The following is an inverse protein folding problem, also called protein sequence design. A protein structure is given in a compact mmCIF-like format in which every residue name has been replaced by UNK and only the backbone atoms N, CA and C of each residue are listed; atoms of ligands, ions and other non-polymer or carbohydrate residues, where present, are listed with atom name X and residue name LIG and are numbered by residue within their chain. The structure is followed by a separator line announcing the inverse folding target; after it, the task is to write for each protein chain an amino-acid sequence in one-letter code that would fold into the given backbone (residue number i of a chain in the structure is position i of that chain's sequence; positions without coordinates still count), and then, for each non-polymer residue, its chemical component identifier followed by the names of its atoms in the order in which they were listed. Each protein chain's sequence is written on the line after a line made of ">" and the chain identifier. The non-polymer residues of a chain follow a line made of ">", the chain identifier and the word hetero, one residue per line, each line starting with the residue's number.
data_IF_417875349283
#
_entry.id   IF_417875349283
#
_cell.length_a   1.000
_cell.length_b   1.000
_cell.length_c   1.000
_cell.angle_alpha   90.00
_cell.angle_beta   90.00
_cell.angle_gamma   90.00
#
_symmetry.space_group_name_H-M   'P 1'
#
loop_
_entity.id
_entity.type
_entity.pdbx_description
1 polymer ?
#
# COMPACT_ATOMS: atom_id res chain seq x y z
N UNK A 1 -19.49 1.38 3.53
CA UNK A 1 -19.23 1.31 2.13
C UNK A 1 -19.10 0.02 1.43
N UNK A 2 -19.73 -0.50 0.55
CA UNK A 2 -19.39 -1.85 0.24
C UNK A 2 -18.24 -1.57 -1.16
N UNK A 3 -17.83 -2.67 -1.03
CA UNK A 3 -16.98 -2.44 -2.20
C UNK A 3 -17.64 -2.28 -3.81
N UNK A 4 -18.60 -3.09 -3.85
CA UNK A 4 -19.55 -3.09 -4.59
C UNK A 4 -20.19 -1.11 -5.39
N UNK A 5 -20.62 -0.97 -4.04
CA UNK A 5 -21.24 0.60 -4.28
C UNK A 5 -19.80 1.83 -4.55
N UNK A 6 -18.51 1.32 -4.20
CA UNK A 6 -17.79 2.24 -4.78
C UNK A 6 -17.20 1.91 -6.17
N UNK A 7 -17.47 0.85 -7.07
CA UNK A 7 -17.04 0.64 -8.35
C UNK A 7 -17.69 1.78 -9.33
N UNK A 8 -19.25 2.64 -9.15
CA UNK A 8 -19.39 3.40 -9.61
C UNK A 8 -18.22 5.07 -9.25
N UNK A 9 -17.99 4.66 -8.79
CA UNK A 9 -16.93 6.19 -8.53
C UNK A 9 -15.98 5.84 -8.43
N UNK A 10 -14.93 4.18 -8.96
CA UNK A 10 -13.50 4.07 -9.17
C UNK A 10 -13.64 3.26 -9.75
N UNK A 11 -14.48 3.35 -10.88
CA UNK A 11 -14.71 2.21 -11.42
C UNK A 11 -14.23 0.72 -11.53
N UNK A 12 -14.59 -0.20 -12.42
CA UNK A 12 -14.37 -1.84 -12.54
C UNK A 12 -12.75 -2.28 -12.37
N UNK A 13 -11.81 -1.10 -12.56
CA UNK A 13 -10.26 -1.31 -13.11
C UNK A 13 -9.57 -0.92 -11.46
N UNK A 14 -8.48 -2.44 -11.32
CA UNK A 14 -7.70 -2.22 -10.30
C UNK A 14 -6.55 -0.94 -10.54
N UNK A 15 -6.39 -0.17 -9.48
CA UNK A 15 -5.94 1.58 -9.65
C UNK A 15 -4.55 1.20 -10.08
N UNK A 16 -3.61 -0.24 -9.20
CA UNK A 16 -2.26 -0.66 -9.54
C UNK A 16 -1.82 -0.98 -10.94
N UNK A 17 -2.44 -2.12 -11.32
CA UNK A 17 -2.15 -2.90 -12.46
C UNK A 17 -3.19 -2.53 -13.94
N UNK A 18 -4.43 -1.73 -13.18
CA UNK A 18 -4.90 -1.50 -14.73
C UNK A 18 -6.10 -2.49 -14.99
N UNK A 19 -6.04 -3.93 -14.53
CA UNK A 19 -6.56 -4.65 -15.01
C UNK A 19 -8.36 -4.94 -14.22
N UNK A 20 -9.19 -5.60 -14.39
CA UNK A 20 -10.46 -5.93 -14.24
C UNK A 20 -10.73 -6.49 -13.29
N UNK A 21 -10.83 -6.28 -11.59
CA UNK A 21 -11.49 -6.70 -10.53
C UNK A 21 -12.46 -7.94 -10.77
N UNK A 22 -12.43 -8.79 -9.36
CA UNK A 22 -13.40 -9.35 -9.41
C UNK A 22 -14.68 -8.81 -8.42
N UNK A 23 -15.79 -8.63 -8.04
CA UNK A 23 -16.63 -7.99 -7.27
C UNK A 23 -17.81 -8.81 -6.41
N UNK A 24 -17.81 -9.90 -6.92
CA UNK A 24 -18.18 -11.14 -6.58
C UNK A 24 -18.05 -12.08 -5.72
N UNK A 25 -18.93 -12.62 -4.47
CA UNK A 25 -18.50 -13.22 -3.62
C UNK A 25 -17.87 -14.78 -4.14
N UNK A 26 -17.16 -15.20 -2.93
CA UNK A 26 -16.66 -14.79 -2.17
C UNK A 26 -15.41 -14.08 -2.29
N UNK A 27 -14.91 -13.06 -1.04
CA UNK A 27 -14.02 -12.13 -0.81
C UNK A 27 -12.75 -12.51 -0.36
N UNK A 28 -11.63 -12.03 -1.02
CA UNK A 28 -10.72 -13.25 -0.35
C UNK A 28 -9.65 -13.95 -1.68
N UNK A 29 -10.49 -13.73 -2.84
CA UNK A 29 -9.36 -14.30 -3.95
C UNK A 29 -8.66 -12.89 -4.11
N UNK A 30 -7.25 -13.97 -5.22
CA UNK A 30 -6.04 -12.67 -5.31
C UNK A 30 -7.13 -11.62 -5.89
N UNK A 31 -7.51 -11.46 -7.28
CA UNK A 31 -8.70 -11.04 -8.22
C UNK A 31 -9.51 -10.35 -7.64
N UNK A 32 -9.98 -10.37 -6.40
CA UNK A 32 -11.35 -9.92 -5.63
C UNK A 32 -10.55 -8.24 -5.24
N UNK A 33 -12.15 -7.08 -5.86
CA UNK A 33 -11.93 -5.71 -5.59
C UNK A 33 -11.35 -5.89 -3.88
N UNK A 34 -10.90 -4.89 -3.62
CA UNK A 34 -10.60 -4.72 -2.13
C UNK A 34 -10.21 -2.65 -2.06
N UNK A 35 -10.28 -2.29 -1.00
CA UNK A 35 -10.57 -0.81 -0.58
C UNK A 35 -9.16 -0.20 -0.17
N UNK A 36 -8.51 0.22 -1.03
CA UNK A 36 -6.75 0.51 -0.89
C UNK A 36 -6.40 1.85 -0.36
N UNK A 37 -5.94 2.62 0.63
CA UNK A 37 -5.64 3.68 1.22
C UNK A 37 -4.39 4.39 0.44
N UNK A 38 -4.41 5.30 -0.19
CA UNK A 38 -3.09 5.90 -1.23
C UNK A 38 -2.07 6.18 -0.35
N UNK A 39 -2.86 6.97 1.12
CA UNK A 39 -2.22 7.92 2.20
C UNK A 39 -2.22 7.38 3.38
N UNK A 40 -0.99 6.39 3.50
CA UNK A 40 -0.89 5.77 5.56
C UNK A 40 -0.70 6.77 6.13
N UNK A 41 -1.99 7.17 6.80
CA UNK A 41 -2.21 8.58 7.96
C UNK A 41 -1.23 8.09 8.87
N UNK A 42 0.03 8.44 9.31
CA UNK A 42 0.72 8.64 9.83
C UNK A 42 0.35 9.68 10.98
N UNK A 43 -0.08 10.73 10.63
CA UNK A 43 -0.60 11.78 11.55
C UNK A 43 -1.74 11.96 11.76
N UNK A 44 -2.90 11.40 12.61
CA UNK A 44 -4.54 11.94 12.53
C UNK A 44 -5.20 12.46 11.42
N UNK A 45 -4.88 12.59 10.45
CA UNK A 45 -5.13 13.07 8.55
C UNK A 45 -6.49 12.68 7.88
N UNK A 46 -7.32 12.98 8.12
CA UNK A 46 -8.71 13.20 7.32
C UNK A 46 -8.75 11.44 6.63
N UNK A 47 -9.76 10.55 7.27
CA UNK A 47 -10.35 9.31 6.27
C UNK A 47 -10.94 10.30 5.21
N UNK A 48 -10.71 10.96 4.70
CA UNK A 48 -11.50 11.30 3.35
C UNK A 48 -11.70 10.11 1.70
N UNK A 49 -12.96 10.71 1.01
CA UNK A 49 -12.99 9.53 0.37
C UNK A 49 -11.66 10.02 -0.85
N UNK A 50 -10.84 10.81 -0.67
CA UNK A 50 -10.21 10.98 -2.09
C UNK A 50 -8.89 10.27 -1.78
N UNK A 51 -8.82 9.95 -0.49
CA UNK A 51 -7.69 8.77 -0.56
C UNK A 51 -7.63 7.31 -0.94
N UNK A 52 -8.60 7.28 -0.79
CA UNK A 52 -9.05 5.88 -1.06
C UNK A 52 -9.01 5.19 -2.72
N UNK A 53 -8.66 3.72 -3.07
CA UNK A 53 -8.75 3.15 -4.22
C UNK A 53 -9.35 1.94 -4.39
N UNK A 54 -10.26 1.35 -5.65
CA UNK A 54 -10.05 0.06 -6.02
C UNK A 54 -9.17 -0.89 -5.95
N UNK A 55 -8.93 -1.83 -5.86
CA UNK A 55 -7.53 -2.85 -5.84
C UNK A 55 -7.98 -3.69 -5.95
N UNK A 56 -7.09 -4.75 -6.54
CA UNK A 56 -6.93 -6.24 -6.32
C UNK A 56 -6.16 -6.92 -4.92
N UNK A 57 -6.69 -7.58 -4.65
CA UNK A 57 -6.24 -7.97 -3.35
C UNK A 57 -4.77 -8.20 -3.61
N UNK A 58 -4.17 -9.14 -4.73
CA UNK A 58 -2.86 -9.81 -4.98
C UNK A 58 -2.14 -8.54 -4.96
N UNK A 59 -2.54 -7.43 -5.47
CA UNK A 59 -1.78 -6.46 -5.65
C UNK A 59 -1.72 -4.99 -4.53
N UNK A 60 -2.44 -5.17 -3.65
CA UNK A 60 -2.38 -4.45 -2.51
C UNK A 60 -1.74 -5.33 -1.29
N UNK A 61 -1.72 -6.63 -1.58
CA UNK A 61 -0.62 -7.33 -0.55
C UNK A 61 1.30 -7.29 -1.29
N UNK A 62 1.23 -7.35 -2.28
CA UNK A 62 2.35 -7.34 -3.05
C UNK A 62 2.82 -5.63 -2.85
N UNK A 63 2.21 -4.81 -2.64
CA UNK A 63 2.54 -3.67 -2.91
C UNK A 63 2.61 -3.17 -1.38
N UNK A 64 2.17 -3.73 -0.33
CA UNK A 64 2.43 -3.54 0.84
C UNK A 64 3.68 -4.41 1.44
N UNK A 65 4.12 -5.69 0.80
CA UNK A 65 5.56 -6.27 0.90
C UNK A 65 6.75 -5.17 0.50
N UNK A 66 6.34 -4.92 -0.64
CA UNK A 66 7.59 -4.15 -1.49
C UNK A 66 7.46 -3.12 -0.42
N UNK A 67 6.89 -2.09 -0.14
CA UNK A 67 7.06 -0.65 0.75
C UNK A 67 7.57 -1.38 2.38
N UNK A 68 7.44 -2.51 3.13
CA UNK A 68 7.80 -2.96 4.19
C UNK A 68 9.31 -3.61 3.40
N UNK A 69 9.38 -3.91 2.45
CA UNK A 69 10.68 -4.17 2.33
C UNK A 69 11.86 -2.83 2.03
N UNK A 70 11.53 -2.31 1.56
CA UNK A 70 11.98 -0.74 1.23
C UNK A 70 12.25 -0.21 2.35
N UNK A 71 11.25 -0.19 3.42
CA UNK A 71 11.83 0.37 4.43
C UNK A 71 12.59 0.12 5.15
N UNK A 72 12.40 -1.74 5.35
CA UNK A 72 13.80 -2.15 6.23
C UNK A 72 15.09 -2.15 5.72
N UNK A 73 15.03 -2.02 4.21
CA UNK A 73 16.23 -1.58 3.36
C UNK A 73 17.15 -0.20 3.88
N UNK A 74 15.90 0.90 4.18
CA UNK A 74 16.47 2.19 4.03
C UNK A 74 16.32 2.12 5.73
N UNK A 75 16.25 1.61 7.04
CA UNK A 75 16.90 1.17 7.99
C UNK A 75 17.62 0.74 8.53
N UNK A 76 18.39 -0.04 7.36
CA UNK A 76 19.61 -0.74 7.73
C UNK A 76 20.77 0.34 6.92
N UNK A 77 20.39 0.75 5.66
CA UNK A 77 21.53 1.92 5.13
C UNK A 77 21.07 2.71 6.25
N UNK A 78 20.29 3.70 7.13
CA UNK A 78 20.74 4.61 8.15
C UNK A 78 21.46 4.12 9.17
N UNK A 79 21.51 2.66 9.40
CA UNK A 79 22.40 2.52 10.39
C UNK A 79 23.42 1.85 10.12
N UNK A 80 24.22 1.94 9.28
CA UNK A 80 25.66 1.51 8.54
C UNK A 80 26.29 3.23 8.33
N UNK A 81 25.68 4.29 8.15
CA UNK A 81 25.56 5.63 8.07
C UNK A 81 25.98 6.43 9.34
N UNK A 82 25.23 5.61 10.63
CA UNK A 82 25.38 6.19 11.81
C UNK A 82 27.24 4.99 12.73
N UNK A 83 27.32 3.60 12.03
CA UNK A 83 28.51 3.25 12.42
C UNK A 83 29.90 3.60 11.54
N UNK A 84 29.57 4.24 10.43
CA UNK A 84 30.52 4.74 9.91
C UNK A 84 31.03 5.96 10.48
N UNK A 85 29.91 6.90 10.43
CA UNK A 85 30.35 8.35 11.50
C UNK A 85 31.50 8.31 12.58
N UNK A 86 30.26 6.87 13.48
CA UNK A 86 31.40 6.46 14.96
C UNK A 86 32.78 6.62 14.80
N UNK A 87 32.86 5.80 13.76
CA UNK A 87 34.20 4.95 13.28
C UNK A 87 35.15 6.23 12.90
N UNK A 88 34.40 7.32 12.23
CA UNK A 88 35.43 8.27 11.48
C UNK A 88 35.30 9.33 12.84
N UNK A 89 34.67 9.67 13.91
CA UNK A 89 34.80 10.20 15.42
C UNK A 89 35.53 9.82 15.87
N UNK A 90 35.73 8.11 16.21
CA UNK A 90 36.27 7.43 17.43
C UNK A 90 38.19 7.86 17.33
N UNK A 91 38.56 7.93 15.82
CA UNK A 91 39.41 7.98 15.25
C UNK A 91 40.61 9.63 16.00
#
# INVERSE_FOLDING_TARGET
>A
MSVRALRSTFGPNCHWCGLAMDFDEPHGRPESATIEHLIDSTLGGVRSQKHRRLAHAACNHARNEFRMQAERQFQRWIAERQISEKTLTDK
#
